data_IF_083366528371
#
_entry.id   IF_083366528371
#
_cell.length_a   1.000
_cell.length_b   1.000
_cell.length_c   1.000
_cell.angle_alpha   90.00
_cell.angle_beta   90.00
_cell.angle_gamma   90.00
#
_symmetry.space_group_name_H-M   'P 1'
#
loop_
_entity.id
_entity.type
_entity.pdbx_description
1 polymer ?
#
# COMPACT_ATOMS: atom_id res chain seq x y z
N UNK A 1 21.19 11.35 -14.95
CA UNK A 1 20.16 10.73 -14.10
C UNK A 1 19.30 9.55 -15.24
N UNK A 2 18.56 10.48 -16.21
CA UNK A 2 18.05 9.71 -17.09
C UNK A 2 17.97 8.77 -17.82
N UNK A 3 19.66 9.04 -17.92
CA UNK A 3 20.38 7.76 -18.96
C UNK A 3 20.59 6.45 -18.07
N UNK A 4 20.95 6.67 -16.96
CA UNK A 4 20.93 5.86 -15.85
C UNK A 4 19.98 4.87 -15.42
N UNK A 5 18.52 5.22 -15.02
CA UNK A 5 18.00 4.63 -14.85
C UNK A 5 17.24 3.73 -16.38
N UNK A 6 17.98 4.21 -17.38
CA UNK A 6 17.78 3.52 -18.42
C UNK A 6 18.55 2.37 -19.15
N UNK A 7 20.24 2.52 -18.34
CA UNK A 7 21.22 1.42 -18.79
C UNK A 7 20.47 0.43 -17.40
N UNK A 8 20.12 0.62 -16.41
CA UNK A 8 19.64 0.12 -15.22
C UNK A 8 18.94 -1.00 -15.93
N UNK A 9 17.59 -0.13 -16.31
CA UNK A 9 16.63 -1.42 -16.78
C UNK A 9 16.76 -2.51 -17.72
N UNK A 10 17.78 -1.88 -19.24
CA UNK A 10 18.18 -2.70 -19.98
C UNK A 10 18.82 -3.89 -19.60
N UNK A 11 20.19 -3.58 -18.05
CA UNK A 11 20.80 -4.23 -17.79
C UNK A 11 19.78 -5.78 -17.14
N UNK A 12 18.63 -4.60 -16.29
CA UNK A 12 17.89 -6.02 -15.52
C UNK A 12 17.07 -6.78 -16.78
N UNK A 13 16.66 -6.18 -17.93
CA UNK A 13 16.19 -6.95 -18.39
C UNK A 13 16.77 -8.46 -19.12
N UNK A 14 18.36 -7.86 -19.39
CA UNK A 14 18.95 -8.50 -20.21
C UNK A 14 19.30 -9.87 -18.96
N UNK A 15 19.19 -9.28 -17.69
CA UNK A 15 19.72 -10.86 -16.63
C UNK A 15 18.62 -11.34 -16.47
N UNK A 16 17.41 -10.63 -16.07
CA UNK A 16 16.25 -11.59 -15.85
C UNK A 16 15.97 -12.74 -16.94
N UNK A 17 15.98 -11.98 -18.72
CA UNK A 17 16.28 -13.22 -19.31
C UNK A 17 17.17 -14.64 -19.71
N UNK A 18 18.72 -14.23 -18.69
CA UNK A 18 19.61 -15.17 -18.94
C UNK A 18 19.47 -15.59 -17.81
N UNK A 19 19.19 -15.76 -16.48
CA UNK A 19 18.74 -16.32 -14.95
C UNK A 19 17.33 -16.93 -14.90
N UNK A 20 17.83 -18.19 -15.16
CA UNK A 20 16.72 -19.19 -14.89
C UNK A 20 15.72 -19.03 -13.22
N UNK A 21 16.23 -18.72 -12.08
CA UNK A 21 16.32 -17.77 -11.17
C UNK A 21 16.30 -16.87 -10.29
N UNK A 22 15.19 -16.09 -11.10
CA UNK A 22 15.44 -14.53 -11.24
C UNK A 22 15.10 -13.36 -10.23
N UNK A 23 14.56 -14.26 -8.83
CA UNK A 23 14.31 -13.56 -7.50
C UNK A 23 15.21 -12.82 -7.17
N UNK A 24 16.78 -13.17 -6.92
CA UNK A 24 17.95 -12.57 -7.04
C UNK A 24 18.26 -11.14 -7.93
N UNK A 25 17.97 -11.02 -9.00
CA UNK A 25 17.71 -9.87 -9.86
C UNK A 25 17.05 -9.12 -9.39
N UNK A 26 15.71 -9.50 -9.52
CA UNK A 26 14.96 -8.45 -8.79
C UNK A 26 14.94 -7.77 -7.48
N UNK A 27 15.35 -8.62 -6.57
CA UNK A 27 16.22 -8.05 -5.42
C UNK A 27 17.58 -6.87 -5.80
N UNK A 28 18.35 -7.30 -6.29
CA UNK A 28 19.54 -6.42 -6.67
C UNK A 28 18.83 -5.53 -7.41
N UNK A 29 17.98 -5.37 -8.36
CA UNK A 29 17.74 -4.49 -9.07
C UNK A 29 17.08 -3.23 -8.17
N UNK A 30 15.79 -3.76 -7.19
CA UNK A 30 15.12 -2.88 -6.26
C UNK A 30 16.03 -2.30 -5.53
N UNK A 31 16.69 -2.48 -5.04
CA UNK A 31 17.85 -2.10 -4.07
C UNK A 31 18.74 -1.02 -4.99
N UNK A 32 19.25 -1.28 -6.41
CA UNK A 32 19.97 -0.29 -6.60
C UNK A 32 19.41 0.89 -6.96
N UNK A 33 17.78 0.80 -7.84
CA UNK A 33 17.34 1.79 -8.12
C UNK A 33 16.64 2.52 -6.55
N UNK A 34 16.79 2.12 -5.35
CA UNK A 34 16.43 2.51 -4.24
C UNK A 34 17.70 3.29 -3.86
N UNK A 35 18.73 2.78 -3.83
CA UNK A 35 20.17 3.58 -4.07
C UNK A 35 20.16 5.01 -5.15
N UNK A 36 19.72 5.32 -5.80
CA UNK A 36 20.02 5.73 -6.66
C UNK A 36 18.81 6.94 -6.40
N UNK A 37 17.93 6.88 -5.69
CA UNK A 37 16.60 8.24 -4.92
C UNK A 37 17.25 9.02 -4.05
N UNK A 38 17.86 8.22 -3.35
CA UNK A 38 18.10 8.78 -1.81
C UNK A 38 19.80 8.66 -1.08
N UNK A 39 20.45 7.69 -2.25
CA UNK A 39 21.65 7.05 -1.18
C UNK A 39 21.50 6.11 -0.26
N UNK A 40 23.08 5.90 0.89
CA UNK A 40 22.20 5.14 1.22
C UNK A 40 22.09 5.57 3.08
N UNK A 41 20.65 5.83 2.82
CA UNK A 41 20.43 6.42 3.77
C UNK A 41 19.04 5.44 4.40
N UNK A 42 18.23 5.98 5.38
CA UNK A 42 17.15 5.19 5.97
C UNK A 42 15.94 5.54 5.06
N UNK A 43 15.72 6.29 4.31
CA UNK A 43 14.76 6.53 3.76
C UNK A 43 14.66 5.67 2.44
N UNK A 44 15.99 5.35 1.69
CA UNK A 44 15.81 4.11 0.86
C UNK A 44 15.68 2.74 1.49
N UNK A 45 16.47 2.37 2.65
CA UNK A 45 15.56 1.03 3.36
C UNK A 45 13.85 1.31 3.08
N UNK A 46 13.57 2.22 3.52
CA UNK A 46 11.91 2.42 4.20
C UNK A 46 11.18 2.18 3.16
N UNK A 47 11.80 3.13 1.72
CA UNK A 47 10.91 2.95 0.27
C UNK A 47 10.88 2.12 -0.57
N UNK A 48 11.80 1.19 -0.16
CA UNK A 48 12.26 -0.16 -1.14
C UNK A 48 12.00 -1.60 0.04
N UNK A 49 11.68 -1.39 1.00
CA UNK A 49 11.51 -2.48 1.83
C UNK A 49 9.41 -3.33 1.49
N UNK A 50 8.94 -2.54 0.81
CA UNK A 50 7.53 -3.51 0.62
C UNK A 50 7.78 -4.14 -0.76
N UNK A 51 8.47 -3.42 -1.09
CA UNK A 51 8.77 -4.09 -2.90
C UNK A 51 9.93 -5.14 -2.45
N UNK A 52 10.90 -5.09 -2.22
CA UNK A 52 11.84 -5.99 -1.33
C UNK A 52 11.01 -7.52 -0.96
N UNK A 53 10.22 -7.23 0.04
CA UNK A 53 8.84 -8.41 0.52
C UNK A 53 7.90 -8.47 -0.37
N UNK A 54 7.81 -8.25 -1.31
CA UNK A 54 7.15 -8.74 -2.71
C UNK A 54 7.38 -9.30 -3.30
N UNK A 55 8.82 -9.24 -3.56
CA UNK A 55 9.67 -10.49 -4.35
C UNK A 55 9.73 -11.57 -3.50
N UNK A 56 9.82 -11.48 -2.22
CA UNK A 56 10.23 -12.88 -1.14
C UNK A 56 9.08 -13.90 -1.07
N UNK A 57 7.63 -12.69 -1.01
CA UNK A 57 6.36 -13.13 -0.90
C UNK A 57 5.86 -14.25 -1.62
N UNK A 58 6.35 -14.28 -2.58
CA UNK A 58 5.33 -15.22 -3.67
C UNK A 58 6.64 -16.27 -3.72
N UNK A 59 7.44 -16.18 -3.08
CA UNK A 59 9.19 -16.97 -3.40
C UNK A 59 8.93 -18.76 -3.60
N UNK A 60 7.65 -19.31 -3.76
CA UNK A 60 7.52 -20.60 -3.90
C UNK A 60 6.32 -21.10 -4.63
N UNK A 61 6.37 -21.43 -6.20
CA UNK A 61 5.62 -21.65 -7.14
C UNK A 61 5.81 -21.25 -8.39
N UNK A 62 3.96 -21.08 -8.76
CA UNK A 62 4.40 -20.36 -10.70
C UNK A 62 4.41 -18.61 -10.11
N UNK A 63 4.40 -18.47 -9.31
CA UNK A 63 4.35 -17.11 -8.91
C UNK A 63 5.33 -15.99 -8.88
N UNK A 64 6.53 -16.53 -8.60
CA UNK A 64 7.89 -16.04 -7.83
C UNK A 64 8.41 -15.28 -9.26
N UNK A 65 8.92 -15.63 -10.43
CA UNK A 65 9.07 -14.66 -11.60
C UNK A 65 8.26 -13.63 -11.57
N UNK A 66 6.90 -13.55 -11.80
CA UNK A 66 5.75 -12.69 -11.94
C UNK A 66 5.85 -11.71 -10.61
N UNK A 67 6.30 -12.09 -9.20
CA UNK A 67 5.88 -11.34 -8.58
C UNK A 67 7.49 -10.42 -8.59
N UNK A 68 8.59 -10.84 -8.51
CA UNK A 68 9.49 -10.39 -8.63
C UNK A 68 9.47 -9.10 -9.75
N UNK A 69 8.84 -9.74 -11.32
CA UNK A 69 8.87 -8.33 -12.32
C UNK A 69 7.84 -7.43 -11.81
N UNK A 70 6.79 -7.67 -10.77
CA UNK A 70 6.16 -6.60 -11.01
C UNK A 70 6.72 -5.72 -9.69
N UNK A 71 6.85 -6.56 -8.84
CA UNK A 71 8.05 -5.54 -7.81
C UNK A 71 8.67 -4.35 -8.07
N UNK A 72 9.56 -5.07 -9.02
CA UNK A 72 10.86 -4.31 -9.54
C UNK A 72 10.01 -3.36 -10.74
N UNK A 73 8.94 -3.39 -11.71
CA UNK A 73 8.18 -2.49 -12.38
C UNK A 73 7.77 -1.71 -11.53
N UNK A 74 6.98 -1.74 -10.56
CA UNK A 74 6.12 -1.35 -9.57
C UNK A 74 7.39 -0.01 -8.82
N UNK A 75 8.61 -0.58 -8.52
CA UNK A 75 9.56 0.36 -7.96
C UNK A 75 10.18 1.07 -8.45
N UNK A 76 10.15 0.98 -10.09
CA UNK A 76 10.87 1.78 -11.67
C UNK A 76 9.60 2.51 -10.94
N UNK A 77 8.49 2.82 -10.92
CA UNK A 77 7.59 3.51 -11.15
C UNK A 77 7.78 4.71 -10.50
N UNK A 78 7.91 4.12 -9.15
CA UNK A 78 8.23 4.79 -7.37
C UNK A 78 9.39 5.85 -7.99
N UNK A 79 10.43 5.30 -8.43
CA UNK A 79 11.40 6.10 -9.54
C UNK A 79 11.10 7.33 -10.08
N UNK A 80 10.25 6.90 -10.88
CA UNK A 80 10.11 7.85 -11.85
C UNK A 80 8.97 8.95 -11.40
N UNK A 81 8.28 8.56 -10.33
CA UNK A 81 7.40 9.39 -9.68
C UNK A 81 8.32 10.69 -8.68
N UNK A 82 9.21 10.76 -8.67
CA UNK A 82 10.50 11.29 -8.11
C UNK A 82 11.30 12.18 -8.57
N UNK A 83 10.80 11.83 -10.33
CA UNK A 83 11.18 12.85 -11.08
C UNK A 83 10.82 13.89 -11.81
N UNK A 84 11.56 15.16 -12.16
CA UNK A 84 10.48 16.02 -12.98
C UNK A 84 11.12 15.48 -14.51
N UNK A 85 10.01 15.66 -15.45
CA UNK A 85 8.84 16.75 -15.15
C UNK A 85 7.23 16.06 -14.98
N UNK A 86 6.43 16.34 -15.05
CA UNK A 86 5.19 15.79 -14.91
C UNK A 86 4.83 14.70 -15.56
N UNK A 87 5.14 14.57 -16.54
CA UNK A 87 4.88 12.87 -17.71
C UNK A 87 5.47 12.16 -16.94
N UNK A 88 7.20 12.18 -16.17
CA UNK A 88 7.28 11.26 -15.65
C UNK A 88 6.48 10.62 -14.42
N UNK A 89 5.99 11.73 -13.48
CA UNK A 89 5.10 11.58 -12.11
C UNK A 89 4.04 11.02 -12.96
N UNK A 90 3.80 10.83 -13.77
CA UNK A 90 2.51 10.11 -14.56
C UNK A 90 2.74 8.75 -14.52
N UNK A 91 3.68 8.84 -15.86
CA UNK A 91 4.13 7.36 -16.29
C UNK A 91 4.48 6.67 -14.78
N UNK A 92 4.93 7.11 -13.76
CA UNK A 92 5.62 6.22 -12.23
C UNK A 92 4.78 6.00 -11.65
N UNK A 93 3.72 6.89 -11.70
CA UNK A 93 1.89 6.63 -11.09
C UNK A 93 1.20 5.40 -11.59
N UNK A 94 1.20 5.40 -13.19
CA UNK A 94 0.54 4.28 -13.96
C UNK A 94 1.57 3.06 -13.58
N UNK A 95 2.72 3.20 -13.41
CA UNK A 95 3.56 1.72 -13.68
C UNK A 95 3.69 0.97 -12.15
N UNK A 96 3.52 1.98 -10.88
CA UNK A 96 3.58 1.47 -9.98
C UNK A 96 2.01 0.73 -9.52
N UNK A 97 0.73 1.24 -9.95
CA UNK A 97 -0.61 1.43 -9.67
C UNK A 97 -0.61 -0.27 -10.59
N UNK A 98 -0.35 -0.22 -12.08
CA UNK A 98 -0.89 -1.40 -12.70
C UNK A 98 -0.01 -2.20 -12.82
N UNK A 99 1.35 -2.49 -12.25
CA UNK A 99 2.30 -3.92 -12.57
C UNK A 99 2.12 -4.98 -12.15
N UNK A 100 1.61 -4.41 -10.53
CA UNK A 100 1.07 -5.73 -9.37
C UNK A 100 -0.10 -6.25 -10.09
N UNK A 101 -0.98 -5.83 -10.73
CA UNK A 101 -2.22 -6.72 -11.39
C UNK A 101 -2.23 -7.62 -12.02
N UNK A 102 -0.50 -7.71 -13.39
CA UNK A 102 -0.17 -8.94 -13.69
C UNK A 102 -0.04 -10.05 -13.17
N UNK A 103 -0.05 -9.55 -11.67
CA UNK A 103 0.01 -11.40 -10.92
C UNK A 103 -1.26 -12.22 -10.87
N UNK A 104 -2.56 -10.95 -11.33
CA UNK A 104 -3.67 -12.15 -11.21
C UNK A 104 -4.28 -13.70 -12.70
N UNK A 105 -3.51 -13.13 -13.64
CA UNK A 105 -3.82 -13.63 -14.41
C UNK A 105 -3.05 -15.25 -14.62
N UNK A 106 -1.80 -14.70 -13.91
CA UNK A 106 -1.24 -16.15 -13.48
C UNK A 106 -1.72 -17.46 -12.67
N UNK A 107 -2.55 -16.67 -12.00
CA UNK A 107 -3.35 -18.17 -11.47
C UNK A 107 -4.48 -18.69 -11.99
N UNK A 108 -5.08 -18.06 -12.65
CA UNK A 108 -5.77 -19.19 -14.17
C UNK A 108 -7.05 -19.46 -13.11
N UNK A 109 -7.89 -18.98 -12.43
CA UNK A 109 -9.26 -18.85 -11.89
C UNK A 109 -10.03 -17.78 -12.57
N UNK A 110 -11.10 -17.75 -12.77
CA UNK A 110 -12.30 -17.10 -13.43
C UNK A 110 -12.09 -15.92 -12.23
N UNK A 111 -12.54 -16.07 -11.35
CA UNK A 111 -12.31 -15.34 -10.26
C UNK A 111 -11.20 -14.19 -10.31
N UNK A 112 -10.18 -14.26 -10.04
CA UNK A 112 -9.08 -13.30 -10.74
C UNK A 112 -8.87 -12.60 -11.72
N UNK A 113 -9.53 -13.44 -12.82
CA UNK A 113 -9.26 -12.69 -14.44
C UNK A 113 -10.79 -11.71 -13.66
N UNK A 114 -11.88 -11.98 -13.33
CA UNK A 114 -12.88 -10.86 -13.02
C UNK A 114 -12.60 -9.66 -12.25
N UNK A 115 -11.95 -10.20 -10.95
CA UNK A 115 -10.90 -9.05 -10.30
C UNK A 115 -9.97 -8.00 -11.00
N UNK A 116 -9.00 -8.84 -11.99
CA UNK A 116 -8.55 -8.04 -12.96
C UNK A 116 -8.97 -7.20 -13.76
N UNK A 117 -9.90 -7.25 -14.38
CA UNK A 117 -10.97 -6.64 -15.06
C UNK A 117 -10.96 -5.63 -14.36
N UNK A 118 -12.29 -5.32 -13.52
CA UNK A 118 -12.38 -4.44 -12.17
C UNK A 118 -11.39 -3.42 -12.13
N UNK A 119 -10.13 -4.17 -11.48
CA UNK A 119 -9.30 -3.44 -11.34
C UNK A 119 -8.50 -2.28 -12.01
N UNK A 120 -8.34 -2.94 -13.33
CA UNK A 120 -8.03 -2.56 -14.67
C UNK A 120 -8.77 -0.93 -15.46
N UNK A 121 -10.05 -1.20 -15.19
CA UNK A 121 -11.10 -0.22 -15.64
C UNK A 121 -11.08 0.95 -14.31
N UNK A 122 -10.68 0.45 -13.12
CA UNK A 122 -10.83 1.42 -12.18
C UNK A 122 -9.49 2.37 -12.09
N UNK A 123 -8.45 1.51 -12.07
CA UNK A 123 -7.24 1.96 -12.18
C UNK A 123 -6.62 2.65 -13.15
N UNK A 124 -7.29 2.38 -14.56
CA UNK A 124 -7.13 3.21 -15.81
C UNK A 124 -8.11 4.71 -15.45
N UNK A 125 -9.10 4.57 -14.77
CA UNK A 125 -9.49 6.01 -14.47
C UNK A 125 -8.91 6.51 -13.32
N UNK A 126 -8.14 6.28 -12.59
CA UNK A 126 -7.47 6.55 -11.44
C UNK A 126 -6.47 7.27 -12.47
N UNK A 127 -5.38 6.58 -13.27
CA UNK A 127 -4.37 7.08 -14.39
C UNK A 127 -4.42 8.03 -15.07
N UNK A 128 -5.56 8.03 -15.67
CA UNK A 128 -6.30 9.56 -16.24
C UNK A 128 -6.75 10.75 -15.64
N UNK A 129 -7.20 10.58 -14.49
CA UNK A 129 -7.32 11.29 -13.44
C UNK A 129 -5.87 11.80 -13.10
N UNK A 130 -4.63 11.23 -12.74
CA UNK A 130 -3.14 11.91 -11.94
C UNK A 130 -2.81 12.13 -13.53
N UNK A 131 -3.22 11.87 -15.12
CA UNK A 131 -2.16 12.22 -16.39
C UNK A 131 -3.02 13.74 -16.68
N UNK A 132 -4.14 14.07 -15.91
CA UNK A 132 -5.44 14.72 -15.98
C UNK A 132 -4.66 16.04 -15.03
N UNK A 133 -5.05 15.75 -14.04
CA UNK A 133 -4.65 16.70 -12.88
C UNK A 133 -2.80 16.81 -12.76
N UNK A 134 -1.98 16.24 -13.30
CA UNK A 134 -0.43 16.95 -13.38
C UNK A 134 -0.57 17.81 -14.60
N UNK A 135 -1.30 17.37 -15.66
CA UNK A 135 -1.49 18.65 -16.92
C UNK A 135 -1.95 19.90 -16.31
N UNK A 136 -2.83 19.62 -16.00
CA UNK A 136 -3.85 21.10 -15.72
C UNK A 136 -3.00 21.86 -14.49
N UNK A 137 -2.09 21.31 -13.50
CA UNK A 137 -1.89 21.50 -11.96
C UNK A 137 -1.31 23.29 -12.43
N UNK A 138 -0.10 23.36 -13.37
CA UNK A 138 0.61 24.66 -13.81
C UNK A 138 -0.44 25.33 -14.27
N UNK A 139 -1.89 25.62 -15.22
CA UNK A 139 -2.25 26.42 -15.38
C UNK A 139 -3.53 26.90 -14.62
N UNK A 140 -4.25 25.80 -13.72
CA UNK A 140 -5.74 25.88 -13.15
C UNK A 140 -5.37 24.88 -11.61
N UNK A 141 -5.01 25.40 -11.09
CA UNK A 141 -3.98 24.64 -10.01
C UNK A 141 -4.67 23.60 -8.70
N UNK A 142 -5.91 24.42 -8.92
CA UNK A 142 -6.78 23.59 -7.89
C UNK A 142 -8.07 22.78 -8.60
N UNK A 143 -7.90 22.88 -9.85
CA UNK A 143 -8.44 21.77 -10.75
C UNK A 143 -7.78 20.82 -11.08
N UNK A 144 -6.15 20.75 -11.42
CA UNK A 144 -4.85 20.10 -11.28
C UNK A 144 -5.00 19.12 -10.30
N UNK A 145 -4.44 19.90 -8.47
CA UNK A 145 -4.84 19.15 -7.42
C UNK A 145 -6.34 18.48 -7.00
N UNK A 146 -7.18 18.68 -7.66
CA UNK A 146 -8.13 17.41 -7.80
C UNK A 146 -8.57 16.75 -8.33
N UNK A 147 -8.01 16.50 -9.35
CA UNK A 147 -7.82 15.79 -10.18
C UNK A 147 -6.95 14.27 -9.71
N UNK A 148 -5.42 15.20 -8.97
CA UNK A 148 -4.74 14.22 -8.29
C UNK A 148 -5.06 13.69 -7.04
N UNK A 149 -5.93 14.62 -6.41
CA UNK A 149 -6.52 13.73 -5.21
C UNK A 149 -7.65 12.74 -5.26
N UNK A 150 -8.46 12.78 -6.13
CA UNK A 150 -9.31 12.03 -7.01
C UNK A 150 -8.59 10.54 -7.24
N UNK A 151 -7.72 10.88 -8.10
CA UNK A 151 -6.44 9.69 -8.68
C UNK A 151 -6.04 9.12 -7.22
N UNK A 152 -5.49 9.89 -6.28
CA UNK A 152 -5.12 9.03 -5.00
C UNK A 152 -5.97 8.10 -3.90
N UNK A 153 -7.23 8.86 -4.18
CA UNK A 153 -8.86 8.34 -3.19
C UNK A 153 -9.00 7.03 -3.96
N UNK A 154 -8.78 6.87 -5.57
CA UNK A 154 -9.58 6.13 -5.92
C UNK A 154 -8.44 4.93 -5.80
N UNK A 155 -7.04 4.79 -5.67
CA UNK A 155 -5.95 3.88 -6.05
C UNK A 155 -6.19 3.48 -4.51
N UNK A 156 -6.43 4.28 -3.34
CA UNK A 156 -6.03 4.05 -1.91
C UNK A 156 -7.31 2.99 -2.00
N UNK A 157 -8.38 3.03 -2.81
CA UNK A 157 -9.68 2.56 -2.41
C UNK A 157 -10.84 3.66 -1.72
N UNK A 158 -10.69 4.60 -1.46
CA UNK A 158 -11.05 5.87 -0.37
C UNK A 158 -12.80 5.95 -1.11
N UNK A 159 -13.63 6.34 -0.27
CA UNK A 159 -15.02 6.80 -0.60
C UNK A 159 -14.84 8.67 -1.45
N UNK A 160 -15.39 8.31 -2.35
CA UNK A 160 -17.06 7.73 -2.88
C UNK A 160 -16.60 6.21 -3.42
N UNK A 161 -15.66 6.02 -4.38
CA UNK A 161 -14.92 4.94 -5.20
C UNK A 161 -14.72 3.86 -4.75
N UNK A 162 -14.93 3.55 -3.33
CA UNK A 162 -14.22 2.25 -2.71
C UNK A 162 -15.02 0.97 -2.95
N UNK A 163 -16.26 1.14 -3.77
CA UNK A 163 -16.65 -0.21 -3.92
C UNK A 163 -15.93 -1.04 -4.61
N UNK A 164 -14.74 -0.82 -5.38
CA UNK A 164 -14.29 -1.53 -6.60
C UNK A 164 -13.39 -2.36 -5.69
N UNK A 165 -12.64 -1.84 -4.12
CA UNK A 165 -12.06 -2.70 -3.40
C UNK A 165 -12.78 -4.17 -2.83
N UNK A 166 -13.74 -3.71 -2.45
CA UNK A 166 -14.59 -5.02 -2.02
C UNK A 166 -15.10 -5.97 -2.98
N UNK A 167 -15.69 -5.36 -4.51
CA UNK A 167 -15.72 -6.41 -5.37
C UNK A 167 -14.73 -7.09 -6.07
N UNK A 168 -13.93 -6.31 -5.67
CA UNK A 168 -12.45 -7.10 -6.25
C UNK A 168 -11.78 -8.01 -5.41
N UNK A 169 -11.51 -7.69 -4.06
CA UNK A 169 -11.36 -8.93 -3.13
C UNK A 169 -12.33 -10.17 -3.07
N UNK A 170 -13.20 -9.78 -3.32
CA UNK A 170 -14.25 -11.00 -2.92
C UNK A 170 -14.25 -12.06 -3.90
N UNK A 171 -14.01 -11.68 -5.05
CA UNK A 171 -13.66 -12.39 -6.35
C UNK A 171 -12.63 -13.47 -6.66
N UNK A 172 -11.53 -12.16 -5.82
CA UNK A 172 -10.39 -12.80 -6.56
C UNK A 172 -9.60 -13.57 -5.09
N UNK A 173 -8.64 -15.04 -5.93
CA UNK A 173 -7.83 -15.67 -5.27
C UNK A 173 -7.42 -14.89 -3.91
N UNK A 174 -6.82 -15.55 -2.71
CA UNK A 174 -6.05 -15.17 -1.35
C UNK A 174 -4.76 -14.59 -1.96
N UNK A 175 -3.74 -15.65 -2.97
CA UNK A 175 -2.77 -15.64 -3.65
C UNK A 175 -2.36 -14.22 -4.12
N UNK A 176 -3.31 -14.26 -5.14
CA UNK A 176 -3.13 -12.87 -6.19
C UNK A 176 -3.51 -11.89 -5.42
N UNK A 177 -4.37 -11.55 -4.19
CA UNK A 177 -5.22 -10.48 -3.24
C UNK A 177 -3.81 -9.80 -2.72
N UNK A 178 -2.54 -10.91 -2.06
CA UNK A 178 -1.31 -10.30 -1.39
C UNK A 178 -1.20 -9.50 -2.25
N UNK A 179 -0.90 -9.09 -3.95
CA UNK A 179 0.25 -8.78 -4.00
C UNK A 179 -1.05 -7.18 -4.53
N UNK A 180 -2.02 -6.94 -5.43
CA UNK A 180 -3.17 -6.92 -5.71
C UNK A 180 -3.48 -5.83 -4.50
N UNK A 181 -3.44 -6.06 -3.01
CA UNK A 181 -4.33 -5.31 -1.90
C UNK A 181 -3.36 -4.84 -1.51
N UNK A 182 -1.93 -4.71 -1.53
CA UNK A 182 -0.69 -3.72 -0.98
C UNK A 182 0.45 -3.21 -2.11
N UNK A 183 0.70 -3.57 -3.30
CA UNK A 183 1.63 -2.62 -3.89
C UNK A 183 1.20 -1.71 -4.22
N UNK A 184 0.04 -2.17 -5.33
CA UNK A 184 -1.34 -0.90 -5.68
C UNK A 184 -0.50 0.91 -5.02
N UNK A 185 -1.52 0.17 -3.66
CA UNK A 185 -1.58 1.23 -2.60
C UNK A 185 -0.52 1.91 -2.42
N UNK A 186 0.89 1.43 -2.80
CA UNK A 186 2.07 1.74 -3.20
C UNK A 186 2.49 3.04 -3.58
N UNK A 187 1.62 3.32 -4.91
CA UNK A 187 1.19 4.25 -5.83
C UNK A 187 0.93 5.98 -5.11
N UNK A 188 -0.12 5.22 -4.01
CA UNK A 188 -0.94 6.38 -3.68
C UNK A 188 0.06 7.22 -2.31
N UNK A 189 0.34 5.99 -1.49
CA UNK A 189 1.11 6.49 -0.69
C UNK A 189 2.67 7.16 -0.81
N UNK A 190 3.44 6.86 -2.39
CA UNK A 190 4.29 7.34 -2.82
C UNK A 190 4.14 8.89 -3.32
N UNK A 191 2.75 9.50 -4.10
CA UNK A 191 2.27 9.99 -4.29
C UNK A 191 2.11 11.38 -3.30
N UNK A 192 1.55 10.76 -2.25
CA UNK A 192 1.75 11.74 -1.49
C UNK A 192 3.29 12.62 -0.87
N UNK A 193 4.55 11.59 -1.16
CA UNK A 193 5.77 11.79 -0.73
C UNK A 193 6.31 12.92 -1.84
N UNK A 194 5.96 12.35 -3.52
CA UNK A 194 6.42 12.62 -4.73
C UNK A 194 5.94 13.61 -5.88
N UNK A 195 4.64 13.65 -5.57
CA UNK A 195 3.42 14.59 -6.46
C UNK A 195 3.28 15.79 -5.19
N UNK A 196 2.94 15.44 -4.74
CA UNK A 196 2.41 16.23 -2.91
C UNK A 196 1.36 17.07 -3.42
N UNK A 197 0.27 16.38 -3.85
CA UNK A 197 -1.10 17.10 -4.35
C UNK A 197 -1.29 18.15 -3.19
N UNK A 198 -1.64 18.92 -3.53
CA UNK A 198 -1.95 20.60 -2.88
C UNK A 198 -3.84 20.66 -3.22
N UNK A 199 -4.47 21.41 -1.75
CA UNK A 199 -5.54 21.52 -1.90
C UNK A 199 -6.59 21.85 -0.65
N UNK A 200 -7.74 22.16 -0.84
CA UNK A 200 -7.99 22.54 0.86
C UNK A 200 -7.94 20.91 1.63
N UNK A 201 -7.73 21.44 2.72
CA UNK A 201 -7.83 20.40 4.36
C UNK A 201 -9.00 19.45 4.52
N UNK A 202 -10.12 20.42 4.12
CA UNK A 202 -11.26 19.87 4.92
C UNK A 202 -11.57 18.79 3.54
N UNK A 203 -11.21 18.94 2.14
CA UNK A 203 -11.25 17.70 1.54
C UNK A 203 -10.40 16.28 1.88
N UNK A 204 -9.28 16.52 2.42
CA UNK A 204 -8.73 15.12 2.68
C UNK A 204 -9.20 14.70 3.82
N UNK A 205 -9.53 16.00 5.15
CA UNK A 205 -10.35 15.33 6.36
C UNK A 205 -11.40 14.82 6.19
N UNK A 206 -12.25 15.29 5.13
CA UNK A 206 -14.19 14.85 4.63
C UNK A 206 -14.02 13.26 3.87
N UNK A 207 -12.94 13.12 3.14
CA UNK A 207 -12.81 11.93 2.41
C UNK A 207 -12.23 10.66 3.35
N UNK A 208 -11.39 11.03 4.00
CA UNK A 208 -10.55 10.62 4.81
C UNK A 208 -11.79 10.01 6.22
N UNK A 209 -12.18 10.85 6.68
CA UNK A 209 -13.68 10.39 7.98
C UNK A 209 -14.66 9.57 7.26
N UNK A 210 -15.24 9.71 5.97
CA UNK A 210 -15.68 9.21 5.49
C UNK A 210 -15.38 7.68 5.35
N UNK A 211 -14.38 7.58 4.42
CA UNK A 211 -14.11 6.33 4.56
C UNK A 211 -13.71 5.36 6.10
N UNK A 212 -12.73 5.86 6.60
CA UNK A 212 -13.16 5.76 8.10
C UNK A 212 -14.23 4.92 8.49
N UNK A 213 -15.21 5.66 8.03
CA UNK A 213 -16.69 4.85 9.23
C UNK A 213 -17.13 4.07 7.84
N UNK A 214 -17.31 4.08 6.63
CA UNK A 214 -17.97 3.06 5.84
C UNK A 214 -17.01 2.03 6.14
N UNK A 215 -15.49 2.11 5.76
CA UNK A 215 -14.89 1.07 6.21
C UNK A 215 -14.56 0.34 7.63
N UNK A 216 -14.92 0.80 8.41
CA UNK A 216 -14.97 0.21 10.12
C UNK A 216 -16.85 -0.51 9.94
N UNK A 217 -17.86 0.02 9.06
CA UNK A 217 -18.85 -0.30 9.46
C UNK A 217 -19.18 -1.42 8.69
N UNK A 218 -18.53 -1.79 7.33
CA UNK A 218 -18.30 -2.65 6.28
C UNK A 218 -17.93 -3.66 6.57
N UNK A 219 -17.05 -3.73 7.05
CA UNK A 219 -16.25 -4.89 7.89
C UNK A 219 -16.40 -5.07 9.33
N UNK A 220 -17.43 -4.60 9.75
CA UNK A 220 -18.38 -5.10 10.91
C UNK A 220 -19.40 -6.27 10.72
N UNK A 221 -19.79 -5.78 9.36
CA UNK A 221 -21.22 -6.29 8.99
C UNK A 221 -20.70 -7.36 8.05
N UNK A 222 -19.84 -7.76 7.76
CA UNK A 222 -19.16 -8.57 6.77
C UNK A 222 -18.57 -9.98 7.49
N UNK A 223 -18.77 -11.43 7.13
CA UNK A 223 -18.70 -12.21 7.73
C UNK A 223 -17.49 -12.99 6.67
N UNK A 224 -17.16 -12.51 5.10
CA UNK A 224 -16.55 -13.03 4.59
C UNK A 224 -14.87 -12.35 4.71
N UNK A 225 -13.83 -12.90 4.96
CA UNK A 225 -12.49 -12.52 5.41
C UNK A 225 -11.84 -11.96 4.44
N UNK A 226 -12.00 -12.08 3.10
CA UNK A 226 -11.94 -10.94 2.06
C UNK A 226 -12.90 -10.25 1.86
N UNK A 227 -13.95 -10.10 2.27
CA UNK A 227 -14.18 -8.09 2.44
C UNK A 227 -14.17 -7.95 3.41
N UNK A 228 -14.19 -8.43 4.66
CA UNK A 228 -13.57 -7.49 6.25
C UNK A 228 -12.15 -7.13 5.90
N UNK A 229 -11.52 -7.93 4.47
CA UNK A 229 -9.91 -7.05 4.95
C UNK A 229 -10.08 -6.14 3.50
N UNK A 230 -11.26 -6.21 2.80
CA UNK A 230 -11.45 -4.90 1.59
C UNK A 230 -12.29 -4.10 1.84
N UNK A 231 -12.75 -4.24 3.24
CA UNK A 231 -13.69 -2.76 4.22
C UNK A 231 -12.74 -2.15 4.99
N UNK A 232 -11.48 -3.03 5.50
CA UNK A 232 -10.53 -2.32 6.55
C UNK A 232 -9.70 -1.52 5.68
N UNK A 233 -9.29 -1.99 4.57
CA UNK A 233 -8.66 -1.09 3.65
C UNK A 233 -9.06 0.10 3.55
N UNK A 234 -10.57 0.12 2.90
CA UNK A 234 -10.95 1.50 3.16
C UNK A 234 -10.92 2.19 3.99
N UNK A 235 -10.91 1.48 5.21
CA UNK A 235 -11.09 2.21 6.76
C UNK A 235 -8.85 2.97 6.85
N UNK A 236 -8.31 2.49 6.50
CA UNK A 236 -6.99 2.76 6.39
C UNK A 236 -6.54 3.54 5.10
N UNK A 237 -7.37 3.24 4.19
CA UNK A 237 -7.39 4.88 3.34
C UNK A 237 -7.93 5.80 3.90
N UNK A 238 -8.82 5.68 4.64
CA UNK A 238 -9.25 6.97 5.49
C UNK A 238 -8.21 7.35 6.62
N UNK A 239 -7.56 6.72 7.13
CA UNK A 239 -6.64 7.06 8.12
C UNK A 239 -5.65 8.28 7.14
N UNK A 240 -5.36 7.26 6.27
CA UNK A 240 -4.30 7.82 5.19
C UNK A 240 -4.41 9.30 5.03
N UNK A 241 -5.33 9.59 4.04
CA UNK A 241 -6.10 10.73 3.48
C UNK A 241 -6.27 11.78 4.66
N UNK A 242 -6.78 11.58 6.04
CA UNK A 242 -7.04 12.03 7.29
C UNK A 242 -5.91 13.13 7.32
N UNK A 243 -4.62 11.84 7.39
CA UNK A 243 -3.26 12.46 7.95
C UNK A 243 -2.38 13.20 6.77
N UNK A 244 -3.01 13.23 5.91
CA UNK A 244 -1.93 13.74 4.64
C UNK A 244 -1.93 15.06 4.99
N UNK A 245 -2.83 16.13 5.43
CA UNK A 245 -3.04 17.83 5.81
C UNK A 245 -1.82 18.06 6.75
N UNK A 246 -1.53 17.06 8.32
CA UNK A 246 -0.88 16.95 9.54
C UNK A 246 0.49 16.35 8.98
N UNK A 247 1.05 15.50 7.91
CA UNK A 247 2.17 15.02 7.57
C UNK A 247 2.12 14.09 5.96
N UNK A 248 2.55 14.93 5.46
CA UNK A 248 2.82 13.62 4.15
C UNK A 248 3.38 12.61 4.43
N UNK A 249 4.20 12.17 5.57
CA UNK A 249 5.01 11.18 6.00
C UNK A 249 4.29 10.32 6.79
N UNK A 250 3.29 11.19 7.70
CA UNK A 250 2.32 10.41 8.48
C UNK A 250 1.78 9.73 7.93
N UNK A 251 1.07 10.20 6.54
CA UNK A 251 -0.06 9.44 5.45
C UNK A 251 0.58 8.26 5.10
N UNK A 252 2.11 8.35 4.56
CA UNK A 252 2.42 7.50 4.00
C UNK A 252 2.64 6.08 5.03
N UNK A 253 3.08 6.72 6.08
CA UNK A 253 3.95 5.76 7.18
C UNK A 253 2.65 4.60 7.42
N UNK A 254 1.01 5.12 7.48
CA UNK A 254 -0.37 4.49 7.57
C UNK A 254 -0.70 3.42 6.50
N UNK A 255 -0.28 3.72 5.31
CA UNK A 255 -0.27 2.91 4.04
C UNK A 255 0.76 1.73 4.33
N UNK A 256 2.37 2.31 4.70
CA UNK A 256 2.88 1.12 4.43
C UNK A 256 3.19 0.53 5.76
N UNK A 257 2.44 0.74 7.04
CA UNK A 257 2.22 -0.45 7.97
C UNK A 257 1.05 -1.47 7.61
N UNK A 258 0.03 -0.28 6.53
CA UNK A 258 -1.04 -1.50 6.33
C UNK A 258 -0.73 -2.53 5.33
N UNK A 259 -0.23 -2.10 3.90
CA UNK A 259 0.04 -2.69 3.03
C UNK A 259 1.16 -4.07 3.24
N UNK A 260 2.44 -3.64 4.02
CA UNK A 260 2.94 -4.49 4.57
C UNK A 260 2.48 -6.13 5.64
N UNK A 261 0.78 -5.34 6.40
CA UNK A 261 0.31 -6.42 7.36
C UNK A 261 -0.26 -7.46 6.35
N UNK A 262 -0.73 -6.22 5.23
CA UNK A 262 -2.22 -7.10 4.51
C UNK A 262 -1.75 -7.98 3.77
N UNK A 263 -0.33 -7.98 2.95
CA UNK A 263 0.39 -8.38 2.44
C UNK A 263 0.94 -9.96 2.61
N UNK A 264 0.68 -9.89 4.16
CA UNK A 264 1.33 -11.13 5.03
C UNK A 264 0.02 -11.69 5.64
N UNK A 265 -0.90 -11.27 5.22
CA UNK A 265 -2.47 -11.90 6.19
C UNK A 265 -3.25 -12.36 4.63
N UNK A 266 -3.15 -11.75 3.49
CA UNK A 266 -3.42 -12.33 2.04
C UNK A 266 -2.69 -13.79 2.04
N UNK A 267 -1.26 -13.50 2.08
CA UNK A 267 -0.35 -14.76 1.89
C UNK A 267 -0.89 -16.23 3.29
N UNK A 268 -1.62 -15.73 4.65
CA UNK A 268 -1.77 -16.34 5.50
C UNK A 268 -3.00 -16.97 5.01
N UNK A 269 -3.68 -16.25 4.66
CA UNK A 269 -5.50 -16.48 4.41
C UNK A 269 -4.93 -17.64 3.46
N UNK A 270 -4.16 -17.70 2.11
CA UNK A 270 -3.79 -18.69 0.90
C UNK A 270 -3.44 -19.74 1.57
N UNK A 271 -2.08 -19.58 2.33
CA UNK A 271 -1.50 -20.92 2.57
C UNK A 271 -1.69 -21.29 4.26
N UNK A 272 -2.37 -20.36 4.83
CA UNK A 272 -2.42 -21.28 6.67
C UNK A 272 -0.83 -20.42 7.00
N UNK A 273 -0.63 -20.15 8.17
CA UNK A 273 0.58 -20.14 9.10
C UNK A 273 0.50 -20.50 10.42
N UNK A 274 1.67 -20.38 11.28
CA UNK A 274 1.15 -20.64 12.68
C UNK A 274 0.28 -19.23 13.13
N UNK A 275 -0.67 -19.55 14.25
CA UNK A 275 -1.34 -18.70 15.05
C UNK A 275 -0.32 -17.48 15.82
N UNK A 276 0.63 -17.63 16.10
CA UNK A 276 1.62 -16.32 16.54
C UNK A 276 1.28 -15.19 15.69
N UNK A 277 1.30 -16.16 14.39
CA UNK A 277 1.82 -14.72 13.12
C UNK A 277 0.66 -14.10 13.18
N UNK A 278 -0.42 -14.79 12.84
CA UNK A 278 -1.67 -14.28 12.45
C UNK A 278 -1.92 -13.03 14.00
N UNK A 279 -1.62 -13.46 14.84
CA UNK A 279 -2.23 -12.82 15.82
C UNK A 279 -1.17 -11.26 15.86
N UNK A 280 -0.05 -11.69 15.42
CA UNK A 280 1.23 -10.46 15.72
C UNK A 280 0.61 -9.54 14.08
N UNK A 281 0.34 -10.28 13.01
CA UNK A 281 -0.48 -9.52 11.92
C UNK A 281 -1.54 -8.79 12.10
N UNK A 282 -2.36 -9.49 12.63
CA UNK A 282 -3.74 -8.76 13.35
C UNK A 282 -3.92 -7.52 14.08
N UNK A 283 -2.49 -7.42 15.41
CA UNK A 283 -2.25 -6.88 15.84
C UNK A 283 -1.65 -5.07 15.29
N UNK A 284 -0.69 -5.68 14.16
CA UNK A 284 -0.28 -4.50 13.24
C UNK A 284 -1.73 -4.04 12.46
N UNK A 285 -2.35 -4.17 12.14
CA UNK A 285 -3.61 -3.80 11.48
C UNK A 285 -4.44 -3.01 12.18
N UNK A 286 -4.51 -3.68 14.10
CA UNK A 286 -5.52 -2.86 14.81
C UNK A 286 -4.51 -1.51 15.34
N UNK A 287 -3.40 -1.68 15.36
CA UNK A 287 -2.41 -0.78 15.66
C UNK A 287 -2.47 -0.89 17.40
N UNK A 288 -1.58 -2.35 17.94
CA UNK A 288 -1.45 -2.27 19.14
C UNK A 288 0.20 -2.99 18.90
N UNK A 289 0.85 -2.27 19.88
CA UNK A 289 2.33 -1.83 20.58
C UNK A 289 2.92 -3.49 20.66
N UNK A 290 3.97 -3.97 20.10
CA UNK A 290 4.96 -3.26 19.79
C UNK A 290 5.23 -3.22 18.12
N UNK A 291 3.88 -3.73 17.31
CA UNK A 291 4.26 -3.41 16.19
C UNK A 291 4.28 -2.25 15.28
N UNK A 292 4.53 -2.19 13.91
CA UNK A 292 4.72 -1.14 13.19
C UNK A 292 3.32 -0.13 13.15
N UNK A 293 2.45 -1.20 13.11
CA UNK A 293 1.18 -0.49 12.93
C UNK A 293 0.67 0.54 13.73
N UNK A 294 1.37 0.84 15.17
CA UNK A 294 0.79 1.23 16.75
C UNK A 294 1.21 2.65 16.01
N UNK A 295 2.52 2.79 15.69
CA UNK A 295 3.16 4.22 15.55
C UNK A 295 2.85 5.34 15.06
N UNK A 296 2.49 4.87 13.72
CA UNK A 296 1.43 6.25 12.76
C UNK A 296 0.31 5.82 13.40
N UNK A 297 -0.38 5.06 13.94
CA UNK A 297 -1.96 5.45 14.91
C UNK A 297 -1.81 6.30 15.57
N UNK A 298 -0.92 6.07 16.59
CA UNK A 298 -0.62 7.30 18.02
C UNK A 298 -0.33 8.49 17.50
N UNK A 299 0.78 8.29 16.51
CA UNK A 299 1.18 9.92 15.74
C UNK A 299 -0.49 10.67 15.56
N UNK A 300 -1.04 9.99 14.75
CA UNK A 300 -2.18 10.45 13.90
C UNK A 300 -2.99 10.56 14.94
N UNK A 301 -3.03 9.91 16.09
CA UNK A 301 -3.71 11.37 17.38
C UNK A 301 -3.38 12.04 18.14
N UNK A 302 -1.99 12.01 18.19
CA UNK A 302 -1.05 12.86 19.03
C UNK A 302 -1.32 14.75 17.77
N UNK A 303 -0.91 13.78 16.41
CA UNK A 303 -1.09 15.15 15.79
C UNK A 303 -2.52 15.94 15.36
N UNK A 304 -3.63 14.88 15.39
CA UNK A 304 -5.01 15.44 15.15
C UNK A 304 -5.56 16.33 16.51
N UNK A 305 -5.10 16.24 18.19
CA UNK A 305 -5.39 16.69 18.89
C UNK A 305 -4.96 17.97 18.90
N UNK A 306 -3.43 17.99 18.51
CA UNK A 306 -2.75 19.60 18.83
C UNK A 306 -3.21 19.97 17.96
N UNK A 307 -3.61 19.80 16.14
CA UNK A 307 -3.56 20.56 15.08
C UNK A 307 -5.70 21.15 15.43
N UNK A 308 -5.92 19.88 15.37
CA UNK A 308 -7.42 19.89 15.40
C UNK A 308 -8.54 19.92 16.63
N UNK A 309 -7.83 19.86 17.47
CA UNK A 309 -8.61 19.93 19.55
C UNK A 309 -9.06 18.24 19.40
N UNK A 310 -9.39 17.90 20.95
CA UNK A 310 -9.45 17.21 20.99
C UNK A 310 -10.62 15.87 20.69
N UNK A 311 -11.70 16.65 20.21
CA UNK A 311 -13.12 16.18 19.49
C UNK A 311 -12.55 15.63 18.18
N UNK A 312 -11.29 15.64 17.34
CA UNK A 312 -11.03 15.39 16.02
C UNK A 312 -10.24 13.53 16.76
N UNK A 313 -9.58 14.13 17.92
CA UNK A 313 -8.60 12.77 18.13
C UNK A 313 -9.36 11.72 18.73
N UNK A 314 -10.33 12.27 19.58
CA UNK A 314 -11.69 10.76 20.02
C UNK A 314 -12.60 10.69 18.83
N UNK A 315 -12.42 11.09 17.82
CA UNK A 315 -13.13 10.40 16.82
C UNK A 315 -12.08 9.68 15.71
N UNK A 316 -10.58 9.96 15.73
CA UNK A 316 -10.40 9.19 15.61
C UNK A 316 -9.63 8.03 16.10
N UNK A 317 -10.09 7.98 17.61
CA UNK A 317 -9.47 6.89 18.65
C UNK A 317 -10.91 6.07 18.39
N UNK A 318 -11.98 5.97 18.35
CA UNK A 318 -12.87 5.52 18.06
C UNK A 318 -13.19 4.74 16.89
N UNK A 319 -12.39 5.42 15.77
CA UNK A 319 -12.30 4.85 14.54
C UNK A 319 -11.75 3.53 14.36
N UNK A 320 -10.23 3.69 15.33
CA UNK A 320 -8.92 3.03 15.88
C UNK A 320 -9.76 1.68 16.27
N UNK A 321 -10.70 2.21 17.66
CA UNK A 321 -11.31 1.04 18.57
C UNK A 321 -12.24 -0.03 17.60
N UNK A 322 -12.84 0.35 16.57
CA UNK A 322 -13.54 -0.16 15.34
C UNK A 322 -12.91 -1.34 15.19
N UNK A 323 -12.08 -1.04 14.63
CA UNK A 323 -11.05 -2.14 13.96
C UNK A 323 -10.70 -3.46 15.00
N UNK A 324 -11.11 -3.01 16.13
CA UNK A 324 -10.40 -4.73 17.13
C UNK A 324 -11.48 -5.52 16.97
N UNK A 325 -13.39 -5.40 16.83
CA UNK A 325 -13.68 -6.63 17.16
C UNK A 325 -13.96 -7.35 15.74
N UNK A 326 -13.54 -6.51 14.87
CA UNK A 326 -13.19 -7.76 13.38
C UNK A 326 -12.20 -8.01 12.93
N UNK A 327 -10.82 -7.64 13.52
CA UNK A 327 -10.04 -8.23 13.46
C UNK A 327 -9.78 -9.55 13.77
N UNK A 328 -9.83 -9.27 15.70
CA UNK A 328 -9.90 -10.72 16.33
C UNK A 328 -11.28 -11.74 15.71
N UNK A 329 -12.24 -11.38 15.13
CA UNK A 329 -13.30 -12.16 14.54
C UNK A 329 -11.98 -12.91 13.43
N UNK A 330 -12.13 -12.22 12.82
CA UNK A 330 -11.40 -12.54 11.24
C UNK A 330 -9.81 -13.64 11.64
N UNK A 331 -8.65 -13.06 13.26
CA UNK A 331 -8.09 -14.20 13.35
C UNK A 331 -8.38 -15.00 13.77
N UNK A 332 -9.26 -15.54 14.35
CA UNK A 332 -10.05 -17.07 14.42
C UNK A 332 -10.33 -17.57 13.80
N UNK A 333 -10.80 -17.33 12.22
CA UNK A 333 -10.85 -17.74 11.06
C UNK A 333 -9.72 -17.54 9.97
N UNK A 334 -8.62 -17.20 10.23
CA UNK A 334 -7.42 -17.58 9.59
C UNK A 334 -7.27 -19.77 9.67
N UNK A 335 -6.65 -19.67 8.79
CA UNK A 335 -6.19 -21.36 8.43
C UNK A 335 -4.58 -21.17 9.16
N UNK A 336 -4.48 -22.15 10.26
CA UNK A 336 -3.93 -23.17 10.20
C UNK A 336 -2.50 -23.61 9.25
N UNK A 337 -0.92 -23.50 9.54
CA UNK A 337 -0.06 -23.77 8.61
C UNK A 337 0.99 -24.18 8.94
N UNK A 338 2.16 -23.95 7.76
CA UNK A 338 3.33 -23.88 7.97
C UNK A 338 3.88 -22.86 7.66
N UNK A 339 3.28 -22.08 6.57
CA UNK A 339 3.80 -20.83 5.57
C UNK A 339 5.14 -19.67 6.21
N UNK A 340 6.01 -19.60 5.53
CA UNK A 340 7.09 -18.93 6.35
C UNK A 340 6.87 -17.69 5.97
N UNK A 341 6.57 -16.52 4.99
CA UNK A 341 6.55 -15.69 4.40
C UNK A 341 5.28 -15.01 5.72
N UNK A 342 4.37 -15.64 6.78
CA UNK A 342 3.93 -14.61 6.96
C UNK A 342 4.27 -14.34 8.47
N UNK A 343 5.16 -15.82 8.62
CA UNK A 343 6.12 -15.78 10.01
C UNK A 343 7.18 -14.46 10.30
N UNK A 344 7.76 -14.76 8.69
CA UNK A 344 8.65 -14.02 8.90
C UNK A 344 8.49 -12.29 8.75
N UNK A 345 7.37 -11.90 8.08
CA UNK A 345 6.51 -10.61 8.01
C UNK A 345 6.26 -10.48 9.80
N UNK A 346 5.54 -10.99 10.51
CA UNK A 346 5.23 -10.97 11.32
C UNK A 346 6.07 -10.48 12.50
N UNK A 347 7.59 -11.15 12.41
CA UNK A 347 8.45 -10.89 12.90
C UNK A 347 9.47 -9.59 12.75
N UNK A 348 9.23 -9.57 11.24
CA UNK A 348 9.84 -7.98 10.77
C UNK A 348 9.37 -7.15 11.15
N UNK A 349 7.42 -6.92 11.33
CA UNK A 349 6.57 -5.75 12.00
C UNK A 349 7.04 -5.92 13.11
N UNK A 350 7.05 -6.69 14.02
CA UNK A 350 7.93 -6.29 15.29
C UNK A 350 9.22 -6.02 15.67
N UNK A 351 9.90 -6.28 14.59
CA UNK A 351 11.11 -5.57 14.84
C UNK A 351 11.42 -4.37 14.45
N UNK A 352 10.74 -3.79 13.21
CA UNK A 352 10.35 -2.81 13.03
C UNK A 352 9.81 -1.84 14.10
N UNK A 353 8.75 -2.03 14.86
CA UNK A 353 8.11 -1.54 15.48
C UNK A 353 8.76 -1.42 16.83
N UNK A 354 9.42 -2.18 17.03
CA UNK A 354 10.60 -1.89 18.54
C UNK A 354 11.57 -0.67 18.23
N UNK A 355 11.93 -0.78 17.09
CA UNK A 355 12.51 0.22 16.72
C UNK A 355 11.96 1.78 16.58
N UNK A 356 10.75 1.86 15.54
CA UNK A 356 10.17 2.57 15.04
C UNK A 356 10.43 3.94 16.14
N UNK A 357 10.23 4.13 17.28
CA UNK A 357 10.64 5.46 18.13
C UNK A 357 11.93 6.09 17.55
N UNK A 358 12.73 5.53 17.37
CA UNK A 358 14.11 5.93 16.64
C UNK A 358 14.40 6.79 15.70
N UNK A 359 13.75 5.92 14.26
CA UNK A 359 13.82 6.44 13.34
C UNK A 359 11.92 7.31 12.27
N UNK A 360 10.82 6.90 13.03
CA UNK A 360 9.57 7.67 12.91
C UNK A 360 9.38 8.99 13.11
N UNK A 361 10.42 9.43 14.36
CA UNK A 361 10.41 10.93 15.18
C UNK A 361 11.45 11.61 13.56
N UNK A 362 12.73 11.41 13.17
CA UNK A 362 13.47 11.51 12.18
C UNK A 362 12.57 11.57 11.04
N UNK A 363 11.53 11.06 10.44
CA UNK A 363 11.08 10.77 9.19
C UNK A 363 9.43 11.98 9.23
N UNK A 364 9.50 11.88 10.52
CA UNK A 364 8.56 13.22 10.52
C UNK A 364 8.33 14.76 11.29
N UNK A 365 9.87 14.35 11.08
CA UNK A 365 10.78 16.28 11.63
C UNK A 365 11.02 16.74 9.96
#
# INVERSE_FOLDING_TARGET
>A
MAMDIVIYITIYIILKILVKKSWPVDFVYIALVAYLLYGPSLHTVVLALPFLLGVVMLSRGKLMYEAGTASAIAFTGVYLMAQEPAYMKALGFAMASIAPAALLPTLGDRGSLEGLFRYLIISTAANGFMITGLALRDMYPDFGNFFIILAIAIELGAVPMFLWVVDVYSRSAAAGLAALASLPKLAAAYAFVFIKPAGPDLVFYTIGALSMIVGNLGALTSHDLRKVFAYSTVAHAGFALFAYPLSQWLAFLLVFADVLGKMALFNHLDKGSARWGAAVLVSNQIGIPPVLGFWPKLYLIIYTAVTLGTAAAIYILINIALTVPYYFRAMSSLPPGQAMFPKVAASLLVFIGVIAPLWISYLLS
#
